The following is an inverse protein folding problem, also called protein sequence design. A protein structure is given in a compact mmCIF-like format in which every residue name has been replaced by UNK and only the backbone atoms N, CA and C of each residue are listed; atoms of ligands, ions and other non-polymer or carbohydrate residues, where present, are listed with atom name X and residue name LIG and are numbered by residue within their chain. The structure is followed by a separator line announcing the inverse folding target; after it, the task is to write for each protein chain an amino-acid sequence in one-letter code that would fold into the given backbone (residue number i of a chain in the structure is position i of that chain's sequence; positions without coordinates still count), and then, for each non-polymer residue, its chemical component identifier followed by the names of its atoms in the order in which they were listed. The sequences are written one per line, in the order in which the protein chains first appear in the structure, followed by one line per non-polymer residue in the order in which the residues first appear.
data_IF_529136708989
#
_entry.id   IF_529136708989
#
_cell.length_a   1.000
_cell.length_b   1.000
_cell.length_c   1.000
_cell.angle_alpha   90.00
_cell.angle_beta   90.00
_cell.angle_gamma   90.00
#
_symmetry.space_group_name_H-M   'P 1'
#
loop_
_entity.id
_entity.type
_entity.pdbx_description
1 polymer ?
#
# COMPACT_ATOMS: atom_id res chain seq x y z
N UNK A 1 1.58 -6.22 6.85
CA UNK A 1 2.91 -6.83 8.13
C UNK A 1 3.49 -7.87 7.32
N UNK A 2 4.53 -7.93 7.50
CA UNK A 2 5.06 -8.85 7.15
C UNK A 2 6.09 -9.48 8.27
N UNK A 3 6.51 -11.00 8.55
CA UNK A 3 7.17 -11.45 9.61
C UNK A 3 8.42 -11.26 9.79
N UNK A 4 9.07 -10.29 8.74
CA UNK A 4 10.67 -10.14 8.70
C UNK A 4 10.69 -9.02 10.07
N UNK A 5 11.36 -9.33 10.78
CA UNK A 5 11.65 -8.46 12.51
C UNK A 5 10.99 -9.32 13.58
N UNK A 6 10.35 -9.78 13.68
CA UNK A 6 10.04 -10.32 14.78
C UNK A 6 10.51 -10.73 16.24
N UNK A 7 12.13 -10.83 15.56
CA UNK A 7 13.12 -10.81 17.38
C UNK A 7 12.95 -9.84 17.99
N UNK A 8 12.38 -8.56 18.22
CA UNK A 8 12.73 -6.91 18.28
C UNK A 8 10.88 -6.92 19.47
N UNK A 9 10.13 -7.07 19.10
CA UNK A 9 8.44 -6.42 19.67
C UNK A 9 7.18 -7.92 19.91
N UNK A 10 7.54 -7.88 21.37
CA UNK A 10 6.85 -9.65 22.07
C UNK A 10 5.15 -9.31 21.56
N UNK A 11 4.74 -8.93 20.64
CA UNK A 11 3.69 -8.77 20.20
C UNK A 11 3.37 -8.44 18.82
N UNK A 12 2.80 -9.27 18.02
CA UNK A 12 2.47 -8.44 16.74
C UNK A 12 1.60 -7.44 16.73
N UNK A 13 0.50 -7.19 18.23
CA UNK A 13 -0.59 -5.92 18.26
C UNK A 13 0.23 -4.94 18.85
N UNK A 14 1.89 -4.98 19.34
CA UNK A 14 2.42 -4.16 19.88
C UNK A 14 3.48 -3.06 18.29
N UNK A 15 4.06 -4.00 17.89
CA UNK A 15 4.52 -3.65 15.99
C UNK A 15 3.53 -2.88 15.46
N UNK A 16 2.00 -3.69 15.21
CA UNK A 16 0.97 -2.71 14.84
C UNK A 16 1.02 -1.39 15.55
N UNK A 17 0.86 -1.24 16.89
CA UNK A 17 0.48 -0.24 17.38
C UNK A 17 2.43 1.04 17.13
N UNK A 18 2.98 0.21 17.09
CA UNK A 18 4.40 1.65 16.79
C UNK A 18 4.51 1.60 15.49
N UNK A 19 3.65 1.36 14.30
CA UNK A 19 3.34 1.58 12.91
C UNK A 19 2.05 2.31 12.66
N UNK A 20 1.10 2.41 13.63
CA UNK A 20 0.05 3.30 13.86
C UNK A 20 0.46 4.71 13.96
N UNK A 21 1.32 4.87 15.11
CA UNK A 21 2.29 6.51 15.27
C UNK A 21 2.58 7.25 13.95
N UNK A 22 2.86 6.16 12.84
CA UNK A 22 3.72 7.14 11.63
C UNK A 22 2.29 7.60 11.09
N UNK A 23 1.14 7.37 11.49
CA UNK A 23 -0.53 7.48 10.78
C UNK A 23 -0.86 9.03 11.78
N UNK A 24 -0.86 8.85 13.03
CA UNK A 24 -1.69 9.28 14.06
C UNK A 24 -0.60 10.65 14.78
N UNK A 25 0.28 10.62 14.67
CA UNK A 25 1.47 11.34 14.93
C UNK A 25 2.41 12.36 14.57
N UNK A 26 2.72 11.35 13.53
CA UNK A 26 3.77 11.99 12.59
C UNK A 26 3.30 12.12 11.23
N UNK A 27 1.86 12.16 11.05
CA UNK A 27 1.26 12.64 9.69
C UNK A 27 0.63 13.62 9.90
N UNK A 28 0.78 14.79 8.85
CA UNK A 28 0.23 16.37 9.46
C UNK A 28 -1.16 16.33 8.55
N UNK A 29 -2.31 17.20 9.16
CA UNK A 29 -3.26 16.98 9.45
C UNK A 29 -3.97 16.80 7.78
N UNK A 30 -3.32 17.77 6.76
CA UNK A 30 -3.70 17.38 5.57
C UNK A 30 -2.76 16.56 4.91
N UNK A 31 -2.38 15.32 5.54
CA UNK A 31 -1.73 14.28 4.79
C UNK A 31 -2.62 13.12 4.58
N UNK A 32 -1.85 12.25 4.02
CA UNK A 32 -2.93 10.83 3.07
C UNK A 32 -2.29 10.02 3.47
N UNK A 33 -2.49 8.85 4.42
CA UNK A 33 -2.31 7.99 4.67
C UNK A 33 -2.65 7.11 3.35
N UNK A 34 -1.41 5.89 2.79
CA UNK A 34 -1.09 4.95 1.80
C UNK A 34 -1.62 3.21 3.02
N UNK A 35 -2.54 2.62 2.51
CA UNK A 35 -2.86 1.53 3.80
C UNK A 35 -3.32 0.24 2.34
N UNK A 36 -2.50 -1.01 2.99
CA UNK A 36 -2.56 -2.00 2.29
C UNK A 36 -3.77 -2.90 2.46
N UNK A 37 -4.68 -2.73 1.60
CA UNK A 37 -6.06 -3.78 1.60
C UNK A 37 -6.03 -4.81 2.21
N UNK A 38 -4.77 -5.68 1.93
CA UNK A 38 -4.91 -7.04 1.91
C UNK A 38 -4.23 -7.55 3.18
N UNK A 39 -4.10 -6.52 3.81
CA UNK A 39 -3.43 -6.45 5.39
C UNK A 39 -4.14 -6.63 6.39
N UNK A 40 -4.78 -7.16 6.98
CA UNK A 40 -5.47 -7.11 8.06
C UNK A 40 -5.87 -5.76 8.95
N UNK A 41 -4.72 -5.89 9.71
CA UNK A 41 -4.21 -4.62 10.41
C UNK A 41 -4.47 -2.90 9.34
N UNK A 42 -4.19 -2.98 8.58
CA UNK A 42 -4.34 -2.05 7.65
C UNK A 42 -5.62 -1.53 7.09
N UNK A 43 -6.51 -2.66 6.69
CA UNK A 43 -7.66 -2.81 6.61
C UNK A 43 -8.79 -2.07 7.33
N UNK A 44 -8.38 -2.62 8.77
CA UNK A 44 -9.09 -2.47 9.80
C UNK A 44 -8.87 -0.92 9.87
N UNK A 45 -7.33 -0.54 10.00
CA UNK A 45 -7.34 1.35 10.28
C UNK A 45 -7.90 1.76 8.96
N UNK A 46 -8.27 1.48 7.68
CA UNK A 46 -8.67 2.34 6.71
C UNK A 46 -10.33 2.43 7.04
N UNK A 47 -11.04 1.51 7.62
CA UNK A 47 -12.16 1.15 7.72
C UNK A 47 -13.05 2.12 9.63
N UNK A 48 -11.57 2.40 10.03
CA UNK A 48 -11.42 3.03 11.42
C UNK A 48 -11.70 4.56 10.78
N UNK A 49 -10.42 5.08 10.08
CA UNK A 49 -10.03 6.43 10.36
C UNK A 49 -10.69 7.33 9.18
N UNK A 50 -12.61 7.45 9.20
CA UNK A 50 -13.01 8.32 8.24
C UNK A 50 -12.72 9.53 8.46
N UNK A 51 -11.71 10.18 9.47
CA UNK A 51 -11.87 11.79 9.27
C UNK A 51 -10.49 12.01 8.68
N UNK A 52 -9.48 11.22 8.41
CA UNK A 52 -8.44 11.16 7.79
C UNK A 52 -8.74 11.09 6.05
N UNK A 53 -7.33 11.58 5.34
CA UNK A 53 -7.20 11.05 4.00
C UNK A 53 -6.83 10.06 3.54
N UNK A 54 -7.59 9.45 3.19
CA UNK A 54 -6.94 7.26 3.16
C UNK A 54 -6.68 7.38 1.69
N UNK A 55 -5.43 6.44 1.00
CA UNK A 55 -5.75 6.38 0.06
C UNK A 55 -5.18 4.46 0.28
N UNK A 56 -5.68 3.76 -0.66
CA UNK A 56 -6.02 2.31 -0.57
C UNK A 56 -5.18 1.47 -1.68
N UNK A 57 -4.65 0.71 -1.41
CA UNK A 57 -4.02 0.05 -2.61
C UNK A 57 -4.06 -1.62 -2.40
N UNK A 58 -3.95 -2.92 -3.11
CA UNK A 58 -4.05 -4.08 -3.16
C UNK A 58 -3.93 -4.90 -4.23
N UNK A 59 -4.71 -6.16 -4.45
CA UNK A 59 -4.50 -6.74 -5.65
C UNK A 59 -5.82 -6.92 -5.79
N UNK A 60 -7.06 -6.81 -4.96
CA UNK A 60 -8.59 -6.95 -4.48
C UNK A 60 -8.68 -5.80 -5.18
N UNK A 61 -10.03 -5.34 -6.04
CA UNK A 61 -10.52 -4.26 -6.68
C UNK A 61 -11.79 -3.59 -5.55
N UNK A 62 -11.28 -3.56 -4.70
CA UNK A 62 -11.62 -2.92 -3.35
C UNK A 62 -11.06 -1.65 -2.68
N UNK A 63 -9.73 -1.76 -3.27
CA UNK A 63 -8.63 -0.91 -3.31
C UNK A 63 -8.59 -0.39 -4.18
N UNK A 64 -8.39 1.39 -4.10
CA UNK A 64 -8.53 2.59 -5.04
C UNK A 64 -7.28 2.22 -6.23
N UNK A 65 -6.25 1.30 -5.56
CA UNK A 65 -4.80 1.30 -6.49
C UNK A 65 -4.53 0.11 -6.65
N UNK A 66 -5.06 -0.99 -7.80
CA UNK A 66 -4.86 -2.37 -8.14
C UNK A 66 -4.71 -2.89 -9.52
N UNK A 67 -3.98 -3.31 -9.35
CA UNK A 67 -3.65 -4.46 -11.08
C UNK A 67 -5.04 -5.18 -11.36
N UNK A 68 -5.21 -4.45 -12.43
CA UNK A 68 -6.23 -4.91 -13.53
C UNK A 68 -5.91 -6.45 -13.97
N UNK A 69 -4.63 -6.23 -14.55
CA UNK A 69 -3.89 -6.99 -15.33
C UNK A 69 -2.02 -7.14 -15.12
N UNK A 70 -1.57 -8.37 -14.17
CA UNK A 70 -0.40 -8.34 -14.73
C UNK A 70 0.03 -9.63 -14.85
N UNK A 71 1.63 -9.51 -15.11
CA UNK A 71 2.49 -10.52 -14.97
C UNK A 71 3.60 -10.96 -14.60
N UNK A 72 4.04 -11.99 -13.68
CA UNK A 72 5.24 -11.56 -13.28
C UNK A 72 6.21 -12.71 -13.79
N UNK A 73 7.24 -12.33 -14.36
CA UNK A 73 8.29 -13.60 -15.32
C UNK A 73 9.53 -12.99 -14.69
N UNK A 74 10.03 -14.12 -15.35
CA UNK A 74 11.85 -13.96 -14.85
C UNK A 74 12.19 -12.92 -15.11
N UNK A 75 11.94 -11.95 -16.15
CA UNK A 75 12.70 -10.66 -16.93
C UNK A 75 11.99 -9.40 -16.18
N UNK A 76 10.71 -9.52 -15.46
CA UNK A 76 10.41 -8.60 -14.61
C UNK A 76 8.38 -8.78 -14.16
N UNK A 77 7.87 -7.36 -14.14
CA UNK A 77 6.67 -7.26 -13.09
C UNK A 77 6.34 -5.90 -14.58
N UNK A 78 5.00 -6.41 -15.29
CA UNK A 78 4.72 -5.78 -16.25
C UNK A 78 3.13 -5.97 -15.63
N UNK A 79 2.11 -4.73 -16.39
CA UNK A 79 0.57 -4.81 -16.41
C UNK A 79 0.19 -3.51 -16.45
N UNK A 80 -1.03 -3.25 -16.27
CA UNK A 80 -2.18 -2.27 -16.03
C UNK A 80 -2.43 -2.41 -14.87
N UNK A 81 -2.21 -1.40 -14.44
CA UNK A 81 -2.52 -0.83 -12.84
C UNK A 81 -3.78 0.26 -13.27
N UNK A 82 -5.01 0.01 -12.14
CA UNK A 82 -6.18 0.84 -12.16
C UNK A 82 -5.56 2.00 -11.22
N UNK A 83 -5.76 3.33 -11.09
CA UNK A 83 -5.91 4.33 -10.48
C UNK A 83 -7.08 5.49 -10.30
N UNK A 84 -7.35 6.16 -8.99
CA UNK A 84 -8.58 7.27 -9.56
C UNK A 84 -8.30 8.32 -10.15
N UNK A 85 -7.19 8.53 -10.57
CA UNK A 85 -6.46 9.17 -11.90
C UNK A 85 -6.94 8.83 -13.32
N UNK A 86 -7.18 6.92 -13.56
CA UNK A 86 -7.00 6.65 -14.75
C UNK A 86 -6.02 5.49 -14.71
N UNK A 87 -6.14 4.52 -15.25
CA UNK A 87 -5.35 3.79 -15.55
C UNK A 87 -3.70 4.06 -16.05
N UNK A 88 -3.09 3.03 -15.35
CA UNK A 88 -1.39 3.22 -16.27
C UNK A 88 -1.02 2.33 -16.16
N UNK A 89 0.15 1.97 -17.31
CA UNK A 89 1.18 0.77 -17.44
C UNK A 89 2.03 0.65 -16.34
N UNK A 90 2.44 -0.52 -16.54
CA UNK A 90 3.61 -0.59 -15.31
C UNK A 90 4.68 -2.08 -16.28
N UNK A 91 5.61 -1.25 -15.90
CA UNK A 91 7.33 -2.13 -16.37
C UNK A 91 7.90 -2.14 -15.58
N UNK A 92 8.65 -3.61 -14.73
CA UNK A 92 10.01 -3.04 -13.81
C UNK A 92 10.10 -4.62 -13.77
N UNK A 93 11.46 -4.15 -13.71
CA UNK A 93 12.54 -5.34 -13.88
C UNK A 93 12.93 -6.09 -12.20
N UNK A 94 12.00 -5.69 -11.38
CA UNK A 94 11.87 -6.58 -10.44
C UNK A 94 10.85 -7.60 -10.24
N UNK A 95 11.88 -8.47 -9.60
CA UNK A 95 10.69 -9.77 -9.65
C UNK A 95 10.00 -10.11 -8.36
N UNK A 96 8.71 -10.74 -8.70
CA UNK A 96 8.45 -11.51 -7.45
C UNK A 96 7.19 -10.56 -7.16
N UNK A 97 5.95 -11.45 -6.71
CA UNK A 97 4.77 -10.31 -5.87
C UNK A 97 4.51 -9.60 -5.01
N UNK A 98 5.32 -9.86 -4.04
CA UNK A 98 6.10 -8.64 -3.12
C UNK A 98 6.45 -7.38 -3.76
N UNK A 99 7.13 -7.25 -4.93
CA UNK A 99 7.57 -6.21 -5.31
C UNK A 99 6.90 -5.44 -6.27
N UNK A 100 5.50 -6.35 -6.81
CA UNK A 100 4.38 -5.78 -7.11
C UNK A 100 3.82 -4.51 -5.93
N UNK A 101 3.63 -5.45 -4.97
CA UNK A 101 3.02 -4.31 -3.07
C UNK A 101 3.98 -3.42 -3.32
N UNK A 102 5.02 -3.33 -3.69
CA UNK A 102 6.27 -2.28 -2.97
C UNK A 102 5.24 -1.43 -4.02
N UNK A 103 5.71 -1.66 -5.80
CA UNK A 103 5.33 -0.47 -6.40
C UNK A 103 3.82 0.11 -6.72
N UNK A 104 2.76 -0.90 -6.40
CA UNK A 104 1.45 -0.32 -6.25
C UNK A 104 1.85 0.63 -4.73
N UNK A 105 2.19 0.21 -3.59
CA UNK A 105 2.44 1.25 -2.73
C UNK A 105 2.99 2.59 -3.15
N UNK A 106 4.23 2.64 -3.85
CA UNK A 106 4.71 3.41 -4.38
C UNK A 106 4.22 4.21 -5.25
N UNK A 107 3.24 3.79 -6.21
CA UNK A 107 2.44 4.55 -6.85
C UNK A 107 1.33 5.40 -6.48
N UNK A 108 0.92 4.88 -5.35
CA UNK A 108 0.18 5.45 -4.42
C UNK A 108 0.35 6.65 -3.39
N UNK A 109 1.55 6.35 -3.27
CA UNK A 109 2.33 7.29 -2.07
C UNK A 109 2.05 8.57 -3.17
N UNK A 110 2.76 8.64 -4.95
CA UNK A 110 3.17 9.33 -6.10
C UNK A 110 1.35 9.83 -5.98
N UNK A 111 0.83 9.52 -6.19
CA UNK A 111 -0.75 9.79 -6.18
C UNK A 111 -1.18 10.49 -5.00
N UNK A 112 -0.79 10.43 -3.81
CA UNK A 112 -1.38 11.04 -2.66
C UNK A 112 -0.54 12.31 -2.74
N UNK A 113 0.60 12.59 -3.13
CA UNK A 113 1.47 13.47 -3.47
C UNK A 113 1.01 14.54 -4.16
N UNK A 114 0.25 14.19 -5.49
CA UNK A 114 -0.19 14.70 -6.32
C UNK A 114 0.81 14.88 -7.35
N UNK A 115 1.16 13.58 -8.03
CA UNK A 115 2.14 13.65 -9.04
C UNK A 115 1.29 13.13 -9.90
N UNK A 116 1.91 13.32 -11.62
CA UNK A 116 0.51 12.96 -12.58
C UNK A 116 0.90 11.63 -12.64
#
# INVERSE_FOLDING_TARGET
LSHEHLDFHGNMEEYAAAKKLLFTEHLKDDGTAVLNMDDHVSRAWAMEWKNKKVLTYGFASNAAVYPEKFALTTEGISGKIHTPSGPIGLESNLLGRHNLYNLLSAISASLAWGAP
#
